data_IF_153844564990
#
_entry.id   IF_153844564990
#
_cell.length_a   1.000
_cell.length_b   1.000
_cell.length_c   1.000
_cell.angle_alpha   90.00
_cell.angle_beta   90.00
_cell.angle_gamma   90.00
#
_symmetry.space_group_name_H-M   'P 1'
#
loop_
_entity.id
_entity.type
_entity.pdbx_description
1 polymer ?
#
# COMPACT_ATOMS: atom_id res chain seq x y z
N UNK A 1 10.54 -33.73 0.84
CA UNK A 1 11.02 -34.01 -0.57
C UNK A 1 11.44 -32.21 -0.89
N UNK A 2 12.70 -32.33 -1.66
CA UNK A 2 13.57 -31.03 -1.75
C UNK A 2 13.56 -29.84 -0.54
N UNK A 3 14.50 -30.40 0.10
CA UNK A 3 14.77 -28.94 1.18
C UNK A 3 16.57 -28.52 0.71
N UNK A 4 15.86 -28.16 -0.36
CA UNK A 4 17.46 -27.19 -1.27
C UNK A 4 16.97 -26.34 -2.02
N UNK A 5 16.77 -25.61 -1.32
CA UNK A 5 16.60 -23.90 -2.17
C UNK A 5 17.78 -22.95 -1.03
N UNK A 6 18.85 -22.36 -1.57
CA UNK A 6 19.58 -21.24 -1.44
C UNK A 6 18.83 -21.00 -0.24
N UNK A 7 19.34 -20.54 1.08
CA UNK A 7 18.48 -19.45 1.96
C UNK A 7 19.31 -18.36 1.78
N UNK A 8 18.59 -17.33 1.71
CA UNK A 8 19.16 -15.86 1.74
C UNK A 8 20.24 -15.75 2.90
N UNK A 9 21.22 -15.15 2.86
CA UNK A 9 22.14 -14.70 3.82
C UNK A 9 22.21 -13.33 4.50
N UNK A 10 22.47 -12.88 5.35
CA UNK A 10 22.69 -11.28 5.88
C UNK A 10 23.18 -10.68 4.50
N UNK A 11 22.44 -9.12 4.40
CA UNK A 11 23.23 -8.48 3.92
C UNK A 11 24.27 -7.60 4.04
N UNK A 12 24.91 -7.67 5.10
CA UNK A 12 26.06 -7.57 5.57
C UNK A 12 26.89 -8.06 5.56
N UNK A 13 26.72 -9.86 4.65
CA UNK A 13 27.75 -10.88 4.68
C UNK A 13 28.07 -11.04 3.39
N UNK A 14 28.15 -10.44 2.18
CA UNK A 14 28.35 -10.37 1.06
C UNK A 14 28.19 -9.18 0.19
N UNK A 15 28.00 -9.42 -1.19
CA UNK A 15 27.81 -8.66 -2.34
C UNK A 15 26.99 -8.71 -3.16
N UNK A 16 26.42 -9.79 -3.35
CA UNK A 16 25.18 -10.70 -4.08
C UNK A 16 24.02 -9.67 -4.59
N UNK A 17 23.58 -9.36 -5.66
CA UNK A 17 22.47 -8.78 -6.31
C UNK A 17 21.75 -8.07 -5.52
N UNK A 18 21.38 -9.37 -4.76
CA UNK A 18 19.95 -9.31 -3.48
C UNK A 18 19.78 -8.76 -2.37
N UNK A 19 21.41 -8.67 -2.03
CA UNK A 19 22.11 -8.10 -0.87
C UNK A 19 21.92 -6.47 -1.12
N UNK A 20 22.45 -5.95 -2.33
CA UNK A 20 22.05 -4.69 -2.56
C UNK A 20 21.06 -4.46 -3.00
N UNK A 21 19.98 -5.21 -2.97
CA UNK A 21 18.37 -4.60 -3.09
C UNK A 21 18.08 -4.60 -1.63
N UNK A 22 18.24 -5.46 -0.68
CA UNK A 22 17.90 -5.64 0.34
C UNK A 22 18.52 -4.54 1.26
N UNK A 23 19.87 -4.04 1.07
CA UNK A 23 19.88 -2.72 1.45
C UNK A 23 19.29 -1.50 1.19
N UNK A 24 18.73 -1.42 -0.21
CA UNK A 24 18.05 -0.21 -0.66
C UNK A 24 16.57 -0.81 -0.10
N UNK A 25 16.15 -2.00 0.01
CA UNK A 25 14.53 -1.95 0.24
C UNK A 25 14.64 -2.01 1.59
N UNK A 26 15.46 -1.81 3.32
CA UNK A 26 14.86 -2.22 4.25
C UNK A 26 14.90 -0.46 4.64
N UNK A 27 14.91 0.26 4.11
CA UNK A 27 14.90 1.89 4.34
C UNK A 27 13.35 2.24 3.72
N UNK A 28 13.05 1.78 2.86
CA UNK A 28 11.80 1.82 1.97
C UNK A 28 10.57 1.15 3.06
N UNK A 29 10.75 0.06 3.32
CA UNK A 29 10.02 -0.81 4.43
C UNK A 29 9.85 -0.03 6.04
N UNK A 30 10.77 0.92 6.54
CA UNK A 30 10.92 1.45 7.23
C UNK A 30 10.26 2.69 7.26
N UNK A 31 10.31 3.07 6.15
CA UNK A 31 8.56 4.19 5.86
C UNK A 31 7.45 4.11 5.64
N UNK A 32 7.35 2.69 5.52
CA UNK A 32 5.93 2.11 5.56
C UNK A 32 5.91 1.87 6.76
N UNK A 33 6.62 0.94 7.88
CA UNK A 33 6.60 1.20 9.03
C UNK A 33 5.76 2.23 10.20
N UNK A 34 6.86 3.59 9.98
CA UNK A 34 6.38 4.50 10.14
C UNK A 34 5.11 4.96 9.87
N UNK A 35 4.54 4.65 8.45
CA UNK A 35 3.52 5.33 8.18
C UNK A 35 2.56 4.29 8.37
N UNK A 36 2.69 3.25 9.24
CA UNK A 36 1.47 2.63 9.18
C UNK A 36 0.64 1.45 8.26
N UNK A 37 1.34 1.76 6.85
CA UNK A 37 1.44 0.60 5.86
C UNK A 37 2.00 -0.11 5.45
N UNK A 38 0.97 -1.72 4.93
CA UNK A 38 1.54 -2.81 4.07
C UNK A 38 1.87 -2.00 2.91
N UNK A 39 2.61 -2.91 1.83
CA UNK A 39 3.36 -2.73 0.62
C UNK A 39 2.64 -3.78 -0.58
N UNK A 40 2.53 -3.81 -1.15
CA UNK A 40 2.47 -4.83 -2.47
C UNK A 40 3.81 -5.42 -2.89
N UNK A 41 4.16 -6.58 -2.88
CA UNK A 41 5.44 -7.10 -3.70
C UNK A 41 5.26 -6.22 -4.85
N UNK A 42 4.60 -6.06 -5.48
CA UNK A 42 4.95 -5.17 -7.09
C UNK A 42 5.40 -3.92 -6.69
N UNK A 43 4.61 -3.70 -5.63
CA UNK A 43 4.44 -1.83 -5.57
C UNK A 43 5.99 -1.77 -4.62
N UNK A 44 6.80 -2.14 -4.29
CA UNK A 44 8.21 -2.93 -3.52
C UNK A 44 9.27 -2.85 -4.71
N UNK A 45 8.72 -3.79 -5.67
CA UNK A 45 9.73 -3.91 -7.08
C UNK A 45 9.54 -2.51 -7.90
N UNK A 46 8.63 -1.90 -7.61
CA UNK A 46 8.84 -0.81 -8.79
C UNK A 46 9.34 0.52 -8.00
N UNK A 47 9.30 0.63 -6.72
CA UNK A 47 10.53 1.26 -5.86
C UNK A 47 11.61 0.62 -5.77
N UNK A 48 11.62 -0.66 -6.00
CA UNK A 48 13.47 -1.62 -6.02
C UNK A 48 14.10 -0.82 -7.27
N UNK A 49 13.07 -0.40 -8.54
CA UNK A 49 13.22 -0.59 -9.98
C UNK A 49 13.86 -2.14 -10.00
N UNK A 50 13.02 -3.12 -10.26
CA UNK A 50 13.20 -4.42 -10.30
C UNK A 50 12.45 -5.09 -11.48
N UNK A 51 12.84 -5.46 -12.30
CA UNK A 51 11.77 -6.03 -13.19
C UNK A 51 10.89 -7.47 -12.89
N UNK A 52 11.43 -8.18 -11.99
CA UNK A 52 10.68 -9.41 -11.80
C UNK A 52 10.32 -9.46 -10.17
N UNK A 53 9.14 -9.03 -9.43
CA UNK A 53 8.52 -8.87 -8.34
C UNK A 53 8.81 -10.35 -7.34
N UNK A 54 9.30 -11.60 -8.15
CA UNK A 54 9.60 -13.11 -7.71
C UNK A 54 10.72 -12.79 -7.20
N UNK A 55 11.80 -12.28 -7.28
CA UNK A 55 12.77 -12.00 -6.75
C UNK A 55 13.07 -11.70 -5.54
N UNK A 56 11.76 -10.96 -4.80
CA UNK A 56 12.04 -10.22 -3.73
C UNK A 56 11.86 -11.14 -2.42
N UNK A 57 11.66 -12.74 -2.91
CA UNK A 57 11.92 -13.90 -1.84
C UNK A 57 13.21 -13.81 -1.22
N UNK A 58 14.16 -13.44 -2.44
CA UNK A 58 15.58 -13.41 -1.40
C UNK A 58 15.96 -12.25 -0.85
N UNK A 59 15.28 -11.10 -1.23
CA UNK A 59 16.02 -9.63 -0.59
C UNK A 59 15.38 -9.64 0.62
N UNK A 60 13.92 -10.23 0.41
CA UNK A 60 13.52 -9.86 1.58
C UNK A 60 13.46 -11.12 3.31
N UNK A 61 14.23 -11.86 2.44
CA UNK A 61 14.30 -13.10 3.33
C UNK A 61 15.98 -12.28 3.58
N UNK A 62 16.51 -11.89 3.16
CA UNK A 62 18.17 -11.63 3.10
C UNK A 62 18.05 -9.83 4.62
N UNK A 63 16.76 -9.12 3.95
CA UNK A 63 16.39 -8.28 5.42
C UNK A 63 16.19 -9.36 6.93
N UNK A 64 15.25 -10.01 6.52
CA UNK A 64 14.71 -10.71 7.72
C UNK A 64 15.86 -11.39 8.17
N UNK A 65 17.13 -11.76 7.81
CA UNK A 65 18.08 -12.72 8.43
C UNK A 65 19.06 -11.42 8.97
N UNK A 66 19.48 -10.37 8.49
CA UNK A 66 20.21 -9.37 8.95
C UNK A 66 19.75 -8.72 10.25
N UNK A 67 18.36 -8.83 10.09
CA UNK A 67 17.23 -8.26 11.78
C UNK A 67 17.61 -9.25 12.75
N UNK A 68 17.35 -10.60 11.87
CA UNK A 68 17.63 -11.73 13.30
C UNK A 68 18.89 -11.51 13.62
N UNK A 69 19.89 -11.49 12.88
CA UNK A 69 21.26 -11.70 14.07
C UNK A 69 21.83 -9.92 14.39
N UNK A 70 21.22 -8.74 14.01
CA UNK A 70 21.32 -7.58 14.86
C UNK A 70 20.78 -8.18 16.10
N UNK A 71 19.08 -8.33 16.61
CA UNK A 71 18.58 -9.02 17.27
C UNK A 71 19.47 -9.40 18.31
N UNK A 72 20.27 -10.26 17.90
CA UNK A 72 21.01 -11.21 19.54
C UNK A 72 21.80 -10.03 19.78
N UNK A 73 21.99 -8.78 19.35
CA UNK A 73 22.95 -7.96 20.53
C UNK A 73 22.35 -6.52 20.76
N UNK A 74 20.66 -6.65 20.47
CA UNK A 74 19.74 -5.40 20.26
C UNK A 74 18.93 -5.49 21.75
N UNK A 75 18.84 -4.65 22.24
CA UNK A 75 18.47 -4.54 23.55
C UNK A 75 16.97 -4.60 23.64
N UNK A 76 16.20 -5.02 22.65
CA UNK A 76 14.78 -4.79 21.89
C UNK A 76 14.99 -6.42 21.36
N UNK A 77 13.52 -6.57 20.88
CA UNK A 77 13.28 -7.59 19.63
C UNK A 77 12.87 -6.56 18.61
N UNK A 78 13.71 -6.78 17.71
CA UNK A 78 13.43 -5.95 16.40
C UNK A 78 12.12 -7.10 15.51
N UNK A 79 11.13 -6.22 15.57
CA UNK A 79 9.94 -7.12 14.42
C UNK A 79 10.26 -7.60 13.35
N UNK A 80 9.73 -8.41 12.78
CA UNK A 80 10.13 -8.55 11.31
C UNK A 80 9.36 -8.18 10.26
N UNK A 81 9.84 -7.09 9.97
CA UNK A 81 9.51 -5.47 8.90
C UNK A 81 9.06 -6.09 8.00
N UNK A 82 9.79 -7.17 7.08
CA UNK A 82 9.66 -7.66 5.95
C UNK A 82 8.15 -8.61 5.64
N UNK A 83 7.23 -8.64 6.97
CA UNK A 83 5.67 -8.98 6.51
C UNK A 83 5.06 -8.09 6.33
N UNK A 84 5.45 -6.59 6.04
CA UNK A 84 4.90 -5.92 5.77
C UNK A 84 4.67 -6.11 3.81
N UNK A 85 5.28 -6.72 3.58
CA UNK A 85 5.12 -7.02 2.05
C UNK A 85 4.10 -8.10 2.26
N UNK A 86 2.86 -7.90 1.30
CA UNK A 86 1.87 -8.16 1.26
C UNK A 86 1.62 -8.59 -0.29
N UNK A 87 0.89 -10.00 -0.74
CA UNK A 87 0.01 -9.67 -2.12
C UNK A 87 -1.31 -9.34 -2.12
N UNK A 88 -1.18 -8.60 -3.17
CA UNK A 88 -2.57 -7.72 -3.22
C UNK A 88 -3.54 -8.30 -3.22
N UNK A 89 -3.84 -9.56 -3.85
CA UNK A 89 -5.16 -10.62 -3.53
C UNK A 89 -5.00 -11.00 -2.28
N UNK A 90 -4.69 -11.71 -1.58
CA UNK A 90 -4.79 -12.43 -0.34
C UNK A 90 -5.02 -11.67 0.77
N UNK A 91 -3.80 -10.37 0.84
CA UNK A 91 -3.59 -9.79 1.65
C UNK A 91 -2.08 -10.20 3.06
N UNK A 92 -1.60 -11.49 2.60
CA UNK A 92 -0.91 -12.21 3.28
C UNK A 92 0.59 -11.80 2.49
N UNK A 93 1.88 -12.10 3.57
CA UNK A 93 3.20 -12.25 3.11
C UNK A 93 3.04 -13.65 2.38
N UNK A 94 4.37 -13.96 1.44
CA UNK A 94 4.45 -14.76 0.69
C UNK A 94 4.79 -16.04 1.68
N UNK A 95 5.10 -17.38 1.07
CA UNK A 95 5.83 -18.23 1.58
C UNK A 95 7.06 -18.05 2.06
N UNK A 96 8.15 -17.30 1.35
CA UNK A 96 9.97 -16.70 1.57
C UNK A 96 9.81 -16.17 2.79
N UNK A 97 8.08 -15.59 3.33
CA UNK A 97 8.56 -14.30 4.33
C UNK A 97 7.74 -15.46 5.84
N UNK A 98 7.00 -15.73 5.06
CA UNK A 98 5.99 -16.21 6.19
C UNK A 98 6.03 -17.65 7.67
N UNK A 99 7.69 -17.87 7.46
CA UNK A 99 8.53 -18.14 8.34
C UNK A 99 8.81 -17.29 9.59
N UNK A 100 9.39 -15.74 9.57
CA UNK A 100 9.22 -15.23 10.32
C UNK A 100 8.20 -14.82 11.64
N UNK A 101 7.12 -15.18 10.91
CA UNK A 101 5.75 -15.23 11.60
C UNK A 101 5.52 -15.60 13.16
N UNK A 102 5.71 -17.14 13.12
CA UNK A 102 5.87 -17.69 13.99
C UNK A 102 6.60 -19.30 13.72
N UNK A 103 6.57 -20.48 14.68
CA UNK A 103 7.01 -21.72 14.25
C UNK A 103 6.09 -21.96 12.87
N UNK A 104 7.55 -22.53 11.91
CA UNK A 104 6.86 -22.92 10.72
C UNK A 104 5.95 -23.92 10.39
N UNK A 105 5.94 -24.74 11.49
CA UNK A 105 5.00 -26.00 11.35
C UNK A 105 4.10 -25.46 11.79
N UNK A 106 3.93 -24.64 12.75
CA UNK A 106 2.42 -24.13 13.15
C UNK A 106 1.50 -23.11 12.61
N UNK A 107 2.27 -22.17 11.71
CA UNK A 107 1.81 -21.28 10.87
C UNK A 107 1.06 -21.71 9.14
N UNK A 108 2.28 -23.05 8.76
CA UNK A 108 1.58 -23.02 7.76
C UNK A 108 0.18 -23.89 7.47
N UNK A 109 -0.18 -24.59 8.70
CA UNK A 109 -1.72 -24.79 8.94
C UNK A 109 -1.98 -24.27 9.34
N UNK A 110 -2.41 -23.16 9.54
CA UNK A 110 -2.96 -22.30 10.04
C UNK A 110 -4.44 -21.92 8.90
N UNK A 111 -5.68 -21.62 9.23
CA UNK A 111 -6.68 -21.23 8.09
C UNK A 111 -6.59 -19.80 7.80
N UNK A 112 -6.89 -19.24 7.07
CA UNK A 112 -6.56 -18.42 6.53
C UNK A 112 -6.65 -17.27 7.48
N UNK A 113 -8.18 -16.76 7.97
CA UNK A 113 -8.35 -16.30 8.87
C UNK A 113 -7.21 -15.99 10.65
N UNK A 114 -6.97 -17.25 10.02
CA UNK A 114 -5.96 -17.11 11.91
C UNK A 114 -4.79 -16.98 11.23
N UNK A 115 -4.19 -16.72 9.89
CA UNK A 115 -3.08 -16.24 9.68
C UNK A 115 -3.05 -15.00 9.24
N UNK A 116 -4.35 -14.53 9.05
CA UNK A 116 -4.37 -12.90 9.19
C UNK A 116 -4.63 -12.07 10.41
N UNK A 117 -4.44 -12.73 11.31
CA UNK A 117 -5.00 -12.42 12.65
C UNK A 117 -3.25 -12.25 13.09
N UNK A 118 -2.79 -13.30 13.12
CA UNK A 118 -1.33 -13.77 13.11
C UNK A 118 -0.62 -12.16 12.81
N UNK A 119 -0.79 -12.27 11.39
CA UNK A 119 0.24 -11.30 10.56
C UNK A 119 -0.59 -9.47 11.29
N UNK A 120 -1.80 -9.88 11.77
CA UNK A 120 -1.71 -7.80 12.17
C UNK A 120 -1.50 -7.95 13.58
N UNK A 121 -1.07 -9.14 14.57
CA UNK A 121 -0.41 -9.08 15.69
C UNK A 121 0.70 -8.82 15.28
N UNK A 122 1.73 -9.11 14.38
CA UNK A 122 2.99 -8.59 14.15
C UNK A 122 3.31 -7.41 13.50
N UNK A 123 2.44 -7.41 12.72
CA UNK A 123 2.03 -5.59 11.93
C UNK A 123 1.66 -4.78 13.34
N UNK A 124 1.12 -4.89 14.25
CA UNK A 124 1.08 -4.13 15.25
C UNK A 124 2.55 -3.64 15.64
N UNK A 125 3.40 -4.74 15.93
CA UNK A 125 4.59 -4.93 16.59
C UNK A 125 5.48 -4.43 15.44
N UNK A 126 5.20 -4.10 14.26
CA UNK A 126 6.69 -3.26 14.14
C UNK A 126 5.92 -2.32 13.70
N UNK A 127 4.53 -2.00 13.62
CA UNK A 127 4.29 -0.16 13.39
C UNK A 127 4.57 0.64 14.64
N UNK A 128 4.59 -0.22 16.03
CA UNK A 128 5.24 0.30 16.90
C UNK A 128 6.11 0.09 17.40
N UNK A 129 6.67 -0.11 16.71
CA UNK A 129 8.61 -0.12 16.87
C UNK A 129 9.19 1.16 16.93
N UNK A 130 10.04 1.55 18.30
CA UNK A 130 10.07 3.13 17.65
C UNK A 130 11.81 3.36 17.25
N UNK A 131 12.37 1.97 17.21
CA UNK A 131 13.50 1.60 17.28
C UNK A 131 13.96 1.62 15.55
N UNK A 132 13.42 1.68 15.04
CA UNK A 132 13.30 1.78 13.23
C UNK A 132 14.90 2.88 12.75
N UNK A 133 15.09 3.77 13.24
CA UNK A 133 16.08 4.97 12.99
C UNK A 133 16.95 4.79 13.19
N UNK A 134 17.22 4.11 14.40
CA UNK A 134 18.41 3.23 15.23
C UNK A 134 18.74 1.64 14.48
N UNK A 135 17.66 0.92 14.41
CA UNK A 135 17.86 -0.22 12.99
C UNK A 135 19.06 -0.14 11.76
N UNK A 136 18.36 1.60 11.28
CA UNK A 136 18.64 1.99 9.98
C UNK A 136 20.48 2.71 10.30
N UNK A 137 20.43 3.42 11.36
CA UNK A 137 21.90 3.70 11.49
C UNK A 137 22.61 2.89 12.34
N UNK A 138 22.51 1.75 12.60
CA UNK A 138 23.36 0.54 12.63
C UNK A 138 23.85 -0.41 11.91
N UNK A 139 22.97 0.06 10.89
CA UNK A 139 22.99 -1.41 9.53
C UNK A 139 23.95 -0.10 8.45
N UNK A 140 24.23 1.32 9.06
CA UNK A 140 24.98 2.50 7.51
C UNK A 140 23.71 2.76 7.19
N UNK A 141 22.75 2.46 6.89
CA UNK A 141 21.61 3.05 6.20
C UNK A 141 21.18 4.67 6.25
N UNK A 142 20.76 5.45 5.22
CA UNK A 142 20.31 6.36 5.86
C UNK A 142 18.79 6.07 5.39
N UNK A 143 17.69 6.89 5.99
CA UNK A 143 15.99 6.85 6.08
C UNK A 143 16.01 7.39 4.49
N UNK A 144 14.91 6.74 3.77
CA UNK A 144 14.35 7.44 2.63
C UNK A 144 13.53 8.72 3.15
N UNK A 145 14.30 9.99 2.58
CA UNK A 145 13.95 11.27 2.47
C UNK A 145 13.26 11.41 1.25
N UNK A 146 11.90 11.85 1.26
CA UNK A 146 10.97 12.30 -0.11
C UNK A 146 10.96 13.75 -0.28
N UNK A 147 11.29 14.40 -0.55
CA UNK A 147 10.86 16.15 -0.90
C UNK A 147 9.53 16.34 -1.33
N UNK A 148 8.59 16.43 -0.78
CA UNK A 148 6.93 16.78 -1.38
C UNK A 148 6.69 18.21 -1.17
N UNK A 149 7.10 18.99 -0.38
CA UNK A 149 7.13 19.79 0.02
C UNK A 149 6.34 21.23 -1.05
N UNK A 150 6.92 21.15 -2.31
CA UNK A 150 6.73 22.09 -3.07
C UNK A 150 5.13 21.43 -4.42
N UNK A 151 5.14 20.32 -4.25
CA UNK A 151 4.11 19.35 -4.44
C UNK A 151 2.82 19.25 -3.46
N UNK A 152 2.99 18.86 -2.21
CA UNK A 152 2.05 19.70 -1.40
C UNK A 152 1.11 20.74 -1.57
N UNK A 153 2.47 22.22 -1.68
CA UNK A 153 2.07 22.98 -1.52
C UNK A 153 1.36 23.61 -3.09
N UNK A 154 1.56 23.10 -4.00
CA UNK A 154 1.00 23.15 -5.18
C UNK A 154 -0.41 22.12 -5.21
N UNK A 155 -0.41 21.65 -4.49
CA UNK A 155 -2.22 20.59 -4.42
C UNK A 155 -3.03 21.82 -3.57
N UNK A 156 -2.28 22.02 -2.35
CA UNK A 156 -3.10 22.64 -1.91
C UNK A 156 -3.39 24.19 -1.99
N UNK A 157 -2.91 24.68 -2.72
CA UNK A 157 -3.34 25.91 -3.73
C UNK A 157 -4.06 25.58 -4.84
N UNK A 158 -3.93 25.05 -5.28
CA UNK A 158 -4.92 24.06 -6.55
C UNK A 158 -6.49 24.71 -6.52
N UNK A 159 -7.07 25.33 -7.10
CA UNK A 159 -8.15 25.73 -7.48
C UNK A 159 -8.41 25.08 -8.92
N UNK A 160 -9.52 23.89 -8.92
CA UNK A 160 -10.06 23.26 -9.78
C UNK A 160 -11.02 24.21 -10.91
N UNK A 161 -11.25 24.37 -12.13
CA UNK A 161 -11.78 25.29 -13.01
C UNK A 161 -12.53 23.82 -13.54
N UNK A 162 -13.59 24.11 -12.97
CA UNK A 162 -15.07 23.12 -12.80
C UNK A 162 -14.62 21.91 -13.42
N UNK A 163 -15.94 20.81 -13.42
CA UNK A 163 -15.81 19.56 -13.71
C UNK A 163 -15.93 19.72 -15.47
N UNK A 164 -14.66 19.15 -15.78
CA UNK A 164 -14.64 19.15 -17.47
C UNK A 164 -15.12 17.88 -18.22
N UNK A 165 -15.64 17.61 -18.90
CA UNK A 165 -16.41 16.34 -19.73
C UNK A 165 -15.30 15.46 -19.81
N UNK A 166 -13.90 15.56 -19.80
CA UNK A 166 -13.57 14.11 -19.60
C UNK A 166 -13.52 13.35 -18.20
N UNK A 167 -13.36 14.27 -17.53
CA UNK A 167 -13.41 14.18 -15.81
C UNK A 167 -14.99 13.12 -15.73
N UNK A 168 -16.22 13.89 -16.29
CA UNK A 168 -17.52 13.44 -16.14
C UNK A 168 -17.62 11.76 -16.84
N UNK A 169 -17.07 12.35 -18.03
CA UNK A 169 -17.07 10.76 -18.56
C UNK A 169 -16.28 9.46 -18.13
N UNK A 170 -15.15 9.93 -17.70
CA UNK A 170 -14.78 9.00 -16.48
C UNK A 170 -15.38 8.61 -15.23
N UNK A 171 -16.00 9.60 -14.76
CA UNK A 171 -16.62 9.48 -13.50
C UNK A 171 -17.73 8.57 -13.75
N UNK A 172 -18.68 9.00 -14.85
CA UNK A 172 -19.93 8.04 -15.31
C UNK A 172 -19.77 6.48 -16.08
N UNK A 173 -18.07 6.38 -16.40
CA UNK A 173 -17.72 5.00 -16.96
C UNK A 173 -17.76 4.15 -15.43
N UNK A 174 -16.81 5.08 -14.77
CA UNK A 174 -16.58 4.07 -13.78
C UNK A 174 -17.62 3.78 -12.67
N UNK A 175 -18.39 4.17 -12.77
CA UNK A 175 -19.85 4.25 -12.15
C UNK A 175 -20.70 2.76 -12.25
N UNK A 176 -21.03 2.84 -13.97
CA UNK A 176 -21.00 1.56 -14.07
C UNK A 176 -20.19 0.21 -14.17
N UNK A 177 -18.91 0.45 -14.20
CA UNK A 177 -17.65 -0.42 -13.82
C UNK A 177 -17.14 -0.75 -12.58
N UNK A 178 -17.96 -1.60 -11.62
CA UNK A 178 -17.65 -1.86 -10.41
C UNK A 178 -16.81 -3.18 -10.59
N UNK A 179 -16.14 -3.97 -11.37
CA UNK A 179 -15.07 -4.28 -11.46
C UNK A 179 -13.95 -3.97 -11.63
N UNK A 180 -13.59 -2.46 -12.20
CA UNK A 180 -13.20 -1.62 -11.50
C UNK A 180 -11.89 -1.48 -10.90
N UNK A 181 -12.95 -1.28 -9.55
CA UNK A 181 -12.21 -1.19 -8.20
C UNK A 181 -12.34 -2.51 -7.62
N UNK A 182 -12.39 -3.98 -8.30
CA UNK A 182 -12.24 -5.02 -7.49
C UNK A 182 -13.40 -5.43 -6.46
N UNK A 183 -14.63 -4.90 -7.11
CA UNK A 183 -15.95 -5.66 -6.70
C UNK A 183 -16.56 -6.55 -7.67
N UNK A 184 -17.45 -7.84 -7.75
CA UNK A 184 -18.17 -8.33 -8.80
C UNK A 184 -18.80 -7.21 -9.74
N UNK A 185 -18.60 -7.81 -10.96
CA UNK A 185 -19.44 -7.20 -11.75
C UNK A 185 -21.39 -7.06 -11.98
N UNK A 186 -21.46 -7.82 -11.20
CA UNK A 186 -22.49 -8.16 -10.88
C UNK A 186 -23.27 -7.10 -9.26
N UNK A 187 -22.28 -6.14 -9.37
CA UNK A 187 -22.68 -5.71 -7.86
C UNK A 187 -23.28 -4.10 -8.58
N UNK A 188 -24.27 -3.46 -7.77
CA UNK A 188 -24.91 -2.69 -8.16
C UNK A 188 -23.87 -1.61 -8.34
N UNK A 189 -24.44 -0.87 -9.76
CA UNK A 189 -23.39 0.46 -9.94
C UNK A 189 -23.91 1.48 -9.17
N UNK A 190 -22.40 2.37 -9.18
CA UNK A 190 -21.78 3.26 -8.35
C UNK A 190 -23.01 4.33 -8.25
N UNK A 191 -22.89 5.34 -7.34
CA UNK A 191 -23.96 6.25 -7.01
C UNK A 191 -22.91 7.86 -7.35
N UNK A 192 -22.83 8.26 -8.20
CA UNK A 192 -22.22 9.61 -8.62
C UNK A 192 -22.47 10.59 -7.55
N UNK A 193 -21.27 11.48 -7.00
CA UNK A 193 -21.30 13.12 -6.76
C UNK A 193 -22.09 12.16 -5.12
N UNK A 194 -22.03 10.89 -4.37
CA UNK A 194 -22.00 11.44 -3.34
C UNK A 194 -21.83 12.07 -1.62
N UNK A 195 -22.82 13.01 -1.65
CA UNK A 195 -22.45 13.74 -0.43
C UNK A 195 -22.22 12.63 0.96
N UNK A 196 -20.78 13.06 1.04
CA UNK A 196 -20.09 13.36 2.55
C UNK A 196 -21.00 14.13 3.93
N UNK A 197 -20.99 13.89 5.00
CA UNK A 197 -21.36 14.50 6.12
C UNK A 197 -20.06 15.78 6.52
N UNK A 198 -19.39 15.52 5.92
CA UNK A 198 -17.81 16.66 5.48
C UNK A 198 -18.25 17.79 5.37
N UNK A 199 -19.54 17.78 4.77
CA UNK A 199 -20.05 18.60 3.24
C UNK A 199 -19.23 18.31 2.36
N UNK A 200 -18.26 17.41 1.60
CA UNK A 200 -17.33 17.07 0.42
C UNK A 200 -18.47 16.09 -0.45
N UNK A 201 -18.47 16.03 -1.53
CA UNK A 201 -18.62 14.73 -2.54
C UNK A 201 -18.07 14.04 -3.06
N UNK A 202 -18.07 12.77 -2.69
CA UNK A 202 -17.23 11.81 -3.70
C UNK A 202 -17.63 11.46 -4.70
N UNK A 203 -16.49 11.07 -5.61
CA UNK A 203 -16.88 11.31 -7.54
C UNK A 203 -17.49 10.13 -7.84
N UNK A 204 -17.28 9.11 -7.16
CA UNK A 204 -18.04 7.87 -7.50
C UNK A 204 -18.27 6.72 -5.81
N UNK A 205 -19.83 6.97 -5.58
CA UNK A 205 -19.67 5.37 -4.60
C UNK A 205 -20.56 4.20 -4.53
N UNK A 206 -19.74 3.30 -4.59
CA UNK A 206 -20.10 1.44 -4.17
C UNK A 206 -20.27 1.09 -2.88
N UNK A 207 -21.58 0.65 -2.94
CA UNK A 207 -22.24 -0.20 -2.12
C UNK A 207 -22.00 -1.58 -1.92
N UNK A 208 -21.35 -2.53 -1.11
CA UNK A 208 -21.35 -3.82 -1.67
C UNK A 208 -20.92 -4.98 -0.41
N UNK A 209 -22.66 -5.15 0.09
CA UNK A 209 -22.39 -6.12 1.89
C UNK A 209 -21.75 -5.03 2.60
N UNK A 210 -20.97 -5.62 3.62
CA UNK A 210 -20.40 -4.71 4.55
C UNK A 210 -19.32 -4.12 3.50
N UNK A 211 -19.27 -3.38 2.41
CA UNK A 211 -18.25 -3.09 1.71
C UNK A 211 -18.28 -1.11 1.29
N UNK A 212 -17.72 -0.69 2.07
CA UNK A 212 -17.81 1.00 1.03
C UNK A 212 -16.75 1.32 0.55
N UNK A 213 -16.70 1.81 -0.90
CA UNK A 213 -15.47 1.83 -1.63
C UNK A 213 -16.00 3.39 -2.44
N UNK A 214 -15.20 4.75 -1.85
CA UNK A 214 -15.46 5.85 -2.72
C UNK A 214 -14.22 5.80 -3.56
N UNK A 215 -14.43 6.60 -4.77
CA UNK A 215 -13.36 6.38 -5.58
C UNK A 215 -13.52 7.92 -6.41
N UNK A 216 -12.22 8.74 -6.53
CA UNK A 216 -11.82 9.54 -7.16
C UNK A 216 -11.45 9.48 -8.51
N UNK A 217 -11.72 10.19 -9.20
CA UNK A 217 -11.23 10.10 -10.82
C UNK A 217 -10.11 11.09 -11.05
N UNK A 218 -9.39 10.96 -11.72
CA UNK A 218 -8.22 12.03 -12.84
C UNK A 218 -8.43 11.56 -14.41
N UNK A 219 -8.64 12.82 -14.55
CA UNK A 219 -8.48 12.22 -16.18
C UNK A 219 -6.58 12.34 -16.85
N UNK A 220 -6.96 12.46 -18.50
CA UNK A 220 -5.38 12.37 -18.27
C UNK A 220 -5.28 13.59 -18.44
N UNK A 221 -5.61 14.95 -18.66
CA UNK A 221 -5.48 16.23 -18.54
C UNK A 221 -4.60 16.75 -16.51
N UNK A 222 -4.93 15.89 -16.12
CA UNK A 222 -4.56 16.34 -14.62
C UNK A 222 -3.33 16.42 -14.48
N UNK A 223 -3.00 17.39 -13.78
CA UNK A 223 -1.52 17.69 -13.61
C UNK A 223 -1.52 16.79 -12.31
N UNK A 224 0.33 17.30 -11.98
CA UNK A 224 0.92 16.35 -10.86
C UNK A 224 0.12 17.30 -9.48
N UNK A 225 0.11 18.12 -9.65
CA UNK A 225 -0.70 18.83 -8.38
C UNK A 225 -2.29 18.40 -8.15
N UNK A 226 -2.50 18.12 -8.75
CA UNK A 226 -4.36 17.52 -9.06
C UNK A 226 -4.27 15.71 -8.93
N UNK A 227 -3.35 15.16 -9.33
CA UNK A 227 -2.85 13.94 -9.14
C UNK A 227 -2.85 13.49 -7.26
N UNK A 228 -2.00 14.57 -6.59
CA UNK A 228 -1.21 15.00 -5.72
C UNK A 228 -2.46 15.12 -4.91
N UNK A 229 -3.50 16.35 -5.15
CA UNK A 229 -4.91 16.46 -4.35
C UNK A 229 -5.80 15.05 -4.23
N UNK A 230 -6.18 14.40 -5.19
CA UNK A 230 -6.77 13.30 -5.66
C UNK A 230 -6.48 12.17 -4.76
N UNK A 231 -4.99 11.93 -4.41
CA UNK A 231 -4.49 10.96 -3.24
C UNK A 231 -4.51 11.42 -1.92
N UNK A 232 -4.85 12.62 -1.51
CA UNK A 232 -5.35 12.85 -0.36
C UNK A 232 -6.67 13.21 -0.39
N UNK A 233 -7.54 13.40 -1.42
CA UNK A 233 -9.09 12.91 -1.40
C UNK A 233 -9.19 11.48 -0.75
N UNK A 234 -8.56 10.76 -1.48
CA UNK A 234 -8.98 8.93 -1.19
C UNK A 234 -8.58 9.25 0.54
N UNK A 235 -7.55 9.85 0.96
CA UNK A 235 -7.38 10.05 2.30
C UNK A 235 -8.46 10.49 3.54
N UNK A 236 -8.92 12.08 2.84
CA UNK A 236 -10.04 12.44 3.34
C UNK A 236 -11.54 11.66 3.21
N UNK A 237 -11.71 11.02 2.29
CA UNK A 237 -12.43 10.53 2.04
C UNK A 237 -12.85 8.92 2.91
N UNK A 238 -11.62 8.27 3.32
CA UNK A 238 -11.40 7.00 3.64
C UNK A 238 -11.58 7.56 5.28
N UNK A 239 -11.19 8.32 5.87
CA UNK A 239 -11.38 9.07 7.25
C UNK A 239 -12.99 9.18 7.30
N UNK A 240 -13.30 9.87 6.76
CA UNK A 240 -14.81 10.62 6.82
C UNK A 240 -15.50 9.26 6.62
N UNK A 241 -15.80 8.61 5.67
CA UNK A 241 -16.78 7.41 5.97
C UNK A 241 -16.35 6.15 6.72
N UNK A 242 -15.07 6.18 7.47
CA UNK A 242 -14.87 5.54 8.36
C UNK A 242 -15.73 5.97 9.74
N UNK A 243 -15.27 7.49 9.97
CA UNK A 243 -16.05 8.05 11.58
C UNK A 243 -17.99 8.04 10.84
N UNK A 244 -18.47 7.96 9.70
CA UNK A 244 -19.75 7.76 9.63
C UNK A 244 -20.44 6.60 10.18
N UNK A 245 -19.79 5.35 9.67
CA UNK A 245 -20.09 3.98 10.62
C UNK A 245 -19.30 4.02 11.48
N UNK A 246 -18.28 4.34 12.51
CA UNK A 246 -18.06 4.61 13.67
C UNK A 246 -19.84 5.27 14.90
N UNK A 247 -19.75 6.26 14.35
CA UNK A 247 -21.00 7.28 14.52
C UNK A 247 -22.26 5.80 14.20
N UNK A 248 -22.29 5.09 13.57
CA UNK A 248 -23.39 3.79 13.55
C UNK A 248 -23.62 2.65 14.37
N UNK A 249 -22.35 2.76 15.14
CA UNK A 249 -21.77 1.50 15.47
C UNK A 249 -21.27 0.47 14.62
N UNK A 250 -21.01 0.41 13.41
CA UNK A 250 -21.06 -0.62 12.31
C UNK A 250 -19.64 -0.50 12.13
N UNK A 251 -18.98 -2.15 12.21
CA UNK A 251 -17.35 -2.12 11.31
C UNK A 251 -17.50 -2.76 9.88
N UNK A 252 -17.26 -2.02 8.72
CA UNK A 252 -17.12 -2.18 7.69
C UNK A 252 -16.01 -1.56 6.76
N UNK A 253 -16.16 -2.07 6.07
CA UNK A 253 -14.33 -2.45 5.20
C UNK A 253 -14.46 -1.28 4.25
N UNK A 254 -13.93 -0.14 4.69
CA UNK A 254 -14.03 1.39 3.77
C UNK A 254 -12.38 1.29 2.93
N UNK A 255 -12.91 1.76 2.23
CA UNK A 255 -11.81 1.88 0.94
C UNK A 255 -11.54 2.87 -0.07
N UNK A 256 -10.85 3.83 -0.29
CA UNK A 256 -10.80 4.92 -1.25
C UNK A 256 -10.00 4.07 -2.17
N UNK A 257 -10.18 4.78 -3.56
CA UNK A 257 -9.70 4.27 -5.01
C UNK A 257 -9.44 5.34 -5.65
N UNK A 258 -8.40 5.60 -6.30
CA UNK A 258 -7.60 6.53 -6.82
C UNK A 258 -7.74 6.34 -8.44
N UNK A 259 -8.54 6.63 -9.19
CA UNK A 259 -8.78 5.89 -10.80
C UNK A 259 -8.25 7.08 -11.70
N UNK A 260 -7.30 6.56 -12.66
CA UNK A 260 -6.68 7.16 -13.40
C UNK A 260 -6.93 7.25 -14.70
N UNK A 261 -6.85 8.10 -15.88
CA UNK A 261 -7.23 7.63 -17.10
C UNK A 261 -6.17 7.45 -17.86
N UNK A 262 -4.72 7.85 -17.32
CA UNK A 262 -3.43 8.06 -17.60
C UNK A 262 -3.02 7.10 -16.42
N UNK A 263 -1.49 7.03 -16.88
CA UNK A 263 -0.28 6.08 -15.79
C UNK A 263 -0.28 7.10 -14.62
N UNK A 264 0.23 7.03 -13.62
CA UNK A 264 0.64 7.59 -12.22
C UNK A 264 2.11 7.96 -12.51
N UNK A 265 2.24 9.35 -12.82
CA UNK A 265 3.94 9.48 -12.38
C UNK A 265 4.93 8.83 -11.41
N UNK A 266 6.11 8.26 -11.74
CA UNK A 266 6.58 7.47 -11.13
C UNK A 266 6.85 8.31 -9.88
N UNK A 267 7.64 9.92 -9.51
CA UNK A 267 7.56 10.17 -8.36
C UNK A 267 6.49 10.37 -7.41
N UNK A 268 5.41 9.73 -7.82
CA UNK A 268 4.30 9.91 -6.57
C UNK A 268 3.71 8.58 -6.49
N UNK A 269 4.45 7.47 -6.29
CA UNK A 269 4.42 5.79 -6.21
C UNK A 269 4.67 5.48 -4.96
N UNK A 270 6.00 6.58 -4.60
CA UNK A 270 5.97 6.30 -3.00
C UNK A 270 5.10 7.20 -2.04
N UNK A 271 4.81 8.00 -2.58
CA UNK A 271 3.49 9.05 -1.67
C UNK A 271 2.25 8.06 -1.74
N UNK A 272 1.52 7.52 -2.78
CA UNK A 272 0.70 6.46 -2.85
C UNK A 272 0.73 5.37 -1.73
N UNK A 273 1.87 4.72 -2.05
CA UNK A 273 2.66 3.63 -1.33
C UNK A 273 2.55 4.05 0.28
N UNK A 274 2.75 5.41 0.70
CA UNK A 274 3.25 5.66 2.18
C UNK A 274 1.92 6.60 2.74
N UNK A 275 1.00 6.76 2.12
CA UNK A 275 -0.16 7.16 2.12
C UNK A 275 -1.65 5.63 2.21
N UNK A 276 -0.86 4.42 1.72
CA UNK A 276 -1.92 3.41 1.61
C UNK A 276 -3.08 3.43 0.68
N UNK A 277 -2.86 4.04 -0.67
CA UNK A 277 -3.94 4.89 -1.45
C UNK A 277 -3.90 3.24 -2.20
N UNK A 278 -4.79 3.24 -2.93
CA UNK A 278 -5.47 1.85 -4.08
C UNK A 278 -5.60 3.27 -5.18
N UNK A 279 -4.61 3.07 -6.36
CA UNK A 279 -4.98 3.04 -8.12
C UNK A 279 -4.84 2.57 -9.02
N UNK A 280 -5.80 2.54 -9.23
CA UNK A 280 -6.19 1.71 -10.86
C UNK A 280 -5.75 2.95 -12.10
N UNK A 281 -4.91 2.16 -12.82
CA UNK A 281 -4.13 3.02 -13.78
C UNK A 281 -4.85 3.15 -15.26
N UNK A 282 -4.87 4.25 -16.33
CA UNK A 282 -4.90 3.88 -17.32
C UNK A 282 -6.71 3.20 -17.85
N UNK A 283 -7.69 3.61 -17.30
CA UNK A 283 -8.99 3.50 -17.44
C UNK A 283 -9.36 4.09 -18.60
N UNK A 284 -9.77 3.75 -19.79
CA UNK A 284 -10.44 4.51 -21.00
C UNK A 284 -12.14 4.28 -21.23
N UNK A 285 -13.03 5.20 -20.49
CA UNK A 285 -14.29 5.08 -20.98
C UNK A 285 -14.46 4.58 -22.15
N UNK A 286 -14.68 3.36 -22.46
CA UNK A 286 -15.53 2.86 -23.85
C UNK A 286 -16.74 3.03 -23.61
N UNK A 287 -17.33 3.50 -25.19
CA UNK A 287 -19.05 2.69 -24.72
C UNK A 287 -20.23 4.03 -24.24
N UNK A 288 -19.56 5.25 -23.66
CA UNK A 288 -20.68 6.11 -23.24
C UNK A 288 -21.31 7.27 -24.37
#
# INVERSE_FOLDING_TARGET
MSDTGEKATPFTSGSKLYHERARAALPILVRQAEAGQSLSYSDLATELEMPNARNLNFVLGSVGETLDELSKSWPQRIPPIQCLVVNKQTGLPGDGVSWFLVDKAGYTKLPLSQKRTVLKGELSHVFAYPGWRHVLAALELQPVTQQYDSLLAEAASFRGGGESDDHRRLKEYVALHPELVGLPASSQHGETEHSLPSGDSIDVSFRNGDTWVAVEVKSALSPAADLVRGIYQCVKYRAVMEAVFAAKSLTVNVRAVLVLQATLPPVLVPLRNTLGIEVVENVLPTGV
#
